data_IF_255980271802
#
_entry.id   IF_255980271802
#
_cell.length_a   1.000
_cell.length_b   1.000
_cell.length_c   1.000
_cell.angle_alpha   90.00
_cell.angle_beta   90.00
_cell.angle_gamma   90.00
#
_symmetry.space_group_name_H-M   'P 1'
#
loop_
_entity.id
_entity.type
_entity.pdbx_description
1 polymer ?
#
# COMPACT_ATOMS: atom_id res chain seq x y z
N UNK A 1 65.54 -41.68 8.98
CA UNK A 1 65.12 -40.19 9.37
C UNK A 1 63.76 -40.55 8.90
N UNK A 2 62.30 -40.71 9.37
CA UNK A 2 61.97 -40.87 10.99
C UNK A 2 61.58 -39.23 10.87
N UNK A 3 60.42 -38.82 11.11
CA UNK A 3 59.47 -38.80 12.06
C UNK A 3 58.12 -37.99 11.00
N UNK A 4 57.02 -38.88 11.54
CA UNK A 4 55.67 -38.73 11.73
C UNK A 4 54.95 -37.52 12.50
N UNK A 5 53.79 -36.74 12.14
CA UNK A 5 52.34 -37.04 12.71
C UNK A 5 51.62 -37.05 12.18
N UNK A 6 50.32 -37.70 12.55
CA UNK A 6 49.15 -38.29 11.57
C UNK A 6 48.22 -37.16 12.54
N UNK A 7 46.80 -37.40 11.59
CA UNK A 7 45.60 -37.16 12.66
C UNK A 7 44.46 -36.28 12.01
N UNK A 8 43.19 -36.05 11.51
CA UNK A 8 42.50 -37.30 11.30
C UNK A 8 41.51 -37.16 9.74
N UNK A 9 41.08 -37.89 9.48
CA UNK A 9 40.00 -37.82 8.20
C UNK A 9 38.47 -38.11 9.41
N UNK A 10 37.63 -36.97 8.86
CA UNK A 10 35.96 -38.10 8.80
C UNK A 10 35.56 -37.71 7.25
N UNK A 11 35.47 -38.77 6.25
CA UNK A 11 34.87 -38.96 5.73
C UNK A 11 33.35 -39.47 5.72
N UNK A 12 32.80 -38.47 5.50
CA UNK A 12 31.23 -39.55 5.49
C UNK A 12 30.56 -39.31 3.39
N UNK A 13 30.93 -40.68 2.51
CA UNK A 13 30.02 -40.78 1.74
C UNK A 13 28.48 -40.65 1.68
N UNK A 14 28.32 -40.34 0.43
CA UNK A 14 26.68 -40.67 -0.25
C UNK A 14 25.42 -39.86 0.45
N UNK A 15 24.71 -39.18 -0.72
CA UNK A 15 24.60 -39.98 -2.19
C UNK A 15 23.63 -38.86 -2.91
N UNK A 16 23.72 -38.49 -4.51
CA UNK A 16 22.60 -38.44 -5.07
C UNK A 16 21.76 -37.47 -4.75
N UNK A 17 21.74 -35.95 -5.99
CA UNK A 17 21.19 -34.93 -5.97
C UNK A 17 21.91 -33.94 -7.36
N UNK A 18 21.20 -35.07 -8.73
CA UNK A 18 21.46 -33.50 -9.99
C UNK A 18 20.99 -32.35 -9.50
N UNK A 19 21.48 -31.09 -10.02
CA UNK A 19 20.75 -29.90 -9.95
C UNK A 19 20.63 -29.77 -11.25
N UNK A 20 19.74 -29.87 -11.76
CA UNK A 20 19.18 -30.14 -12.72
C UNK A 20 18.68 -27.88 -12.57
N UNK A 21 18.94 -27.67 -13.89
CA UNK A 21 18.28 -26.36 -13.94
C UNK A 21 17.01 -26.63 -14.63
N UNK A 22 15.68 -26.64 -13.68
CA UNK A 22 14.65 -26.25 -14.27
C UNK A 22 14.22 -25.03 -14.15
N UNK A 23 14.22 -23.87 -15.17
CA UNK A 23 13.62 -22.70 -14.97
C UNK A 23 12.12 -22.56 -14.78
N UNK A 24 11.36 -23.29 -13.75
CA UNK A 24 10.21 -23.64 -13.25
C UNK A 24 10.23 -22.43 -12.02
N UNK A 25 9.95 -21.33 -12.01
CA UNK A 25 8.84 -20.65 -11.00
C UNK A 25 8.74 -21.89 -9.75
N UNK A 26 9.74 -21.49 -8.66
CA UNK A 26 9.58 -21.78 -7.32
C UNK A 26 8.88 -20.33 -6.85
N UNK A 27 7.89 -19.53 -7.27
CA UNK A 27 7.55 -18.42 -6.19
C UNK A 27 7.88 -19.21 -4.66
N UNK A 28 8.45 -18.19 -3.83
CA UNK A 28 9.32 -18.34 -2.83
C UNK A 28 7.45 -18.42 -1.96
N UNK A 29 7.03 -18.27 -0.69
CA UNK A 29 6.12 -18.02 -0.21
C UNK A 29 6.03 -16.46 -0.21
N UNK A 30 4.59 -16.19 -0.51
CA UNK A 30 4.07 -14.54 -0.62
C UNK A 30 4.48 -13.81 0.73
N UNK A 31 5.09 -13.26 0.56
CA UNK A 31 5.47 -11.85 1.59
C UNK A 31 4.02 -11.23 1.83
N UNK A 32 3.36 -12.48 2.91
CA UNK A 32 1.83 -11.54 3.83
C UNK A 32 2.31 -11.01 4.85
N UNK A 33 1.67 -9.72 4.99
CA UNK A 33 2.03 -8.73 6.31
C UNK A 33 0.83 -8.23 6.55
N UNK A 34 -0.06 -8.47 8.06
CA UNK A 34 -1.13 -7.73 8.29
C UNK A 34 -0.65 -6.38 8.89
N UNK A 35 -1.29 -5.33 8.90
CA UNK A 35 -1.18 -4.22 8.99
C UNK A 35 -2.39 -3.55 9.56
N UNK A 36 -1.96 -2.54 10.92
CA UNK A 36 -2.64 -1.69 10.90
C UNK A 36 -2.96 -0.03 10.15
N UNK A 37 -4.03 0.28 10.06
CA UNK A 37 -4.05 1.72 9.18
C UNK A 37 -5.05 2.48 10.14
N UNK A 38 -4.49 3.65 10.76
CA UNK A 38 -5.50 4.57 11.94
C UNK A 38 -5.96 5.48 10.64
N UNK A 39 -7.25 5.61 10.77
CA UNK A 39 -7.55 6.76 10.49
C UNK A 39 -6.81 8.14 10.24
N UNK A 40 -6.18 8.22 11.15
CA UNK A 40 -5.36 9.39 11.51
C UNK A 40 -3.99 9.89 9.94
N UNK A 41 -3.61 8.14 9.12
CA UNK A 41 -2.66 8.21 8.39
C UNK A 41 -2.97 9.16 7.26
N UNK A 42 -2.43 10.10 6.94
CA UNK A 42 -2.02 11.05 6.66
C UNK A 42 -1.43 10.72 5.01
N UNK A 43 -2.24 10.35 3.67
CA UNK A 43 -1.70 9.55 2.80
C UNK A 43 -0.72 11.41 1.86
N UNK A 44 -1.15 11.81 1.90
CA UNK A 44 -0.07 12.97 1.60
C UNK A 44 1.25 13.42 2.14
N UNK A 45 1.27 12.25 3.10
CA UNK A 45 2.76 11.83 4.30
C UNK A 45 3.38 11.07 3.88
N UNK A 46 2.82 10.43 2.43
CA UNK A 46 3.91 9.51 2.05
C UNK A 46 5.18 9.68 1.75
N UNK A 47 6.20 8.91 1.93
CA UNK A 47 7.59 9.15 1.79
C UNK A 47 7.98 10.71 2.43
N UNK A 48 7.79 11.54 3.39
CA UNK A 48 8.01 12.77 3.71
C UNK A 48 8.18 12.49 5.56
N UNK A 49 8.93 12.94 5.83
CA UNK A 49 9.45 12.93 6.87
C UNK A 49 8.06 13.33 8.17
N UNK A 50 7.58 13.93 7.89
CA UNK A 50 6.09 14.59 8.37
C UNK A 50 5.03 14.88 7.68
N UNK A 51 3.91 14.26 8.38
CA UNK A 51 2.83 14.84 7.51
C UNK A 51 2.56 15.77 7.26
N UNK A 52 1.62 16.49 6.07
CA UNK A 52 1.42 17.59 5.89
C UNK A 52 -0.22 18.22 6.39
N UNK A 53 -0.04 19.63 6.97
CA UNK A 53 -1.60 19.88 7.14
C UNK A 53 -1.35 21.51 6.86
N UNK A 54 -1.38 21.35 5.17
CA UNK A 54 -1.24 22.88 4.50
C UNK A 54 -2.93 23.63 4.72
N UNK A 55 -4.01 22.55 4.44
CA UNK A 55 -5.23 23.19 5.23
C UNK A 55 -5.94 23.63 6.35
N UNK A 56 -5.01 23.10 7.61
CA UNK A 56 -5.13 23.05 8.67
C UNK A 56 -6.01 21.79 9.52
N UNK A 57 -6.39 21.90 11.11
CA UNK A 57 -7.00 20.82 11.44
C UNK A 57 -6.43 19.57 11.71
N UNK A 58 -5.27 19.53 12.10
CA UNK A 58 -4.48 18.57 12.11
C UNK A 58 -3.41 17.72 11.18
N UNK A 59 -2.49 17.58 11.11
CA UNK A 59 -1.75 16.92 10.16
C UNK A 59 -2.23 14.91 10.41
N UNK A 60 -2.93 14.60 11.29
CA UNK A 60 -2.78 12.75 11.66
C UNK A 60 -1.43 12.55 11.91
N UNK A 61 -1.24 11.38 11.20
CA UNK A 61 -0.03 10.74 10.89
C UNK A 61 0.64 9.95 10.25
N UNK A 62 2.00 9.87 10.03
CA UNK A 62 2.41 9.24 8.58
C UNK A 62 1.47 7.68 8.28
N UNK A 63 1.13 7.87 6.90
CA UNK A 63 0.82 6.80 6.37
C UNK A 63 1.10 5.05 6.93
N UNK A 64 0.87 4.18 7.02
CA UNK A 64 1.41 2.67 6.81
C UNK A 64 2.26 2.39 5.76
N UNK A 65 3.74 2.39 5.89
CA UNK A 65 4.72 1.95 5.20
C UNK A 65 4.70 0.28 4.48
N UNK A 66 4.49 -0.32 3.89
CA UNK A 66 5.21 -1.53 3.23
C UNK A 66 6.01 -1.36 2.43
N UNK A 67 7.44 -1.76 2.65
CA UNK A 67 8.46 -2.50 2.02
C UNK A 67 8.55 -3.19 0.78
N UNK A 68 8.64 -3.43 -0.66
CA UNK A 68 8.04 -4.34 -1.40
C UNK A 68 9.07 -4.92 -1.87
N UNK A 69 9.39 -5.96 -1.81
CA UNK A 69 10.15 -7.19 -2.29
C UNK A 69 11.30 -6.48 -3.99
N UNK A 70 11.99 -6.22 -4.15
CA UNK A 70 13.04 -6.24 -5.44
C UNK A 70 12.06 -7.45 -6.53
N UNK A 71 11.71 -7.10 -7.97
CA UNK A 71 11.23 -7.37 -8.58
C UNK A 71 10.37 -6.91 -9.49
N UNK A 72 9.87 -7.23 -10.66
CA UNK A 72 8.99 -6.94 -12.08
C UNK A 72 7.67 -7.48 -11.65
N UNK A 73 6.88 -7.12 -12.77
CA UNK A 73 5.67 -7.38 -12.40
C UNK A 73 4.76 -8.32 -11.44
N UNK A 74 4.76 -7.68 -10.43
CA UNK A 74 4.80 -7.52 -8.97
C UNK A 74 3.03 -7.35 -8.74
N UNK A 75 2.64 -8.13 -8.34
CA UNK A 75 1.00 -7.67 -8.28
C UNK A 75 0.82 -7.62 -6.18
N UNK A 76 -0.03 -6.55 -5.63
CA UNK A 76 -0.25 -5.99 -4.52
C UNK A 76 -2.18 -6.93 -4.64
N UNK A 77 -2.15 -7.42 -2.88
CA UNK A 77 -3.26 -7.81 -3.08
C UNK A 77 -3.42 -7.62 -1.01
N UNK A 78 -5.12 -7.09 -1.38
CA UNK A 78 -5.51 -7.10 0.12
C UNK A 78 -6.36 -8.07 0.27
N UNK A 79 -6.76 -8.55 1.79
CA UNK A 79 -7.46 -9.57 2.41
C UNK A 79 -7.84 -9.59 3.68
N UNK A 80 -9.03 -10.08 4.32
CA UNK A 80 -8.99 -9.92 5.99
C UNK A 80 -9.68 -8.83 6.50
N UNK A 81 -9.72 -7.80 5.55
CA UNK A 81 -9.86 -6.21 5.87
C UNK A 81 -11.12 -6.50 7.01
N UNK A 82 -10.76 -5.81 7.93
CA UNK A 82 -11.59 -5.63 9.12
C UNK A 82 -11.17 -4.33 10.10
N UNK A 83 -12.46 -3.98 11.03
CA UNK A 83 -12.10 -3.03 12.16
C UNK A 83 -13.14 -1.69 11.03
N UNK A 84 -12.84 -0.63 11.75
CA UNK A 84 -13.64 0.79 10.95
C UNK A 84 -13.12 2.09 11.89
N UNK A 85 -13.64 3.45 10.65
CA UNK A 85 -12.63 4.38 10.74
C UNK A 85 -13.95 5.17 10.32
N UNK A 86 -13.85 6.48 11.20
CA UNK A 86 -14.98 7.76 11.59
C UNK A 86 -14.11 9.28 11.11
N UNK A 87 -14.67 9.70 10.23
CA UNK A 87 -14.27 10.93 9.79
C UNK A 87 -15.07 12.61 10.40
N UNK A 88 -16.32 11.51 11.09
CA UNK A 88 -17.66 12.87 11.79
C UNK A 88 -18.86 12.53 11.29
N UNK A 89 -19.15 11.72 10.60
CA UNK A 89 -20.25 11.63 9.88
C UNK A 89 -20.80 10.30 10.81
N UNK A 90 -19.71 8.92 11.74
CA UNK A 90 -20.17 7.73 11.85
C UNK A 90 -18.51 6.58 10.74
N UNK A 91 -18.68 5.55 11.70
CA UNK A 91 -17.50 4.59 11.20
C UNK A 91 -18.43 4.49 9.71
N UNK A 92 -16.68 3.83 9.23
CA UNK A 92 -17.51 3.23 8.12
C UNK A 92 -16.23 2.01 7.67
N UNK A 93 -16.51 1.02 7.06
CA UNK A 93 -15.26 0.00 6.40
C UNK A 93 -13.92 0.00 6.10
N UNK A 94 -13.33 -0.73 5.63
CA UNK A 94 -12.49 -0.42 4.55
C UNK A 94 -12.49 0.71 3.08
N UNK A 95 -13.57 0.40 2.85
CA UNK A 95 -14.25 0.78 1.08
C UNK A 95 -14.83 2.02 1.76
N UNK A 96 -15.04 3.03 2.69
CA UNK A 96 -15.81 3.84 2.60
C UNK A 96 -16.81 3.89 3.05
N UNK A 97 -17.22 5.15 2.19
CA UNK A 97 -19.23 5.40 2.21
C UNK A 97 -19.62 5.81 0.56
N UNK A 98 -19.98 5.69 -0.24
CA UNK A 98 -20.65 5.91 -1.39
C UNK A 98 -21.09 7.78 -0.96
N UNK A 99 -20.16 8.44 -1.50
CA UNK A 99 -21.13 9.63 -1.71
C UNK A 99 -21.87 10.13 -2.65
N UNK A 100 -22.74 11.22 -2.61
CA UNK A 100 -23.70 11.48 -3.75
C UNK A 100 -22.96 12.52 -4.58
N UNK A 101 -21.93 12.77 -4.82
CA UNK A 101 -20.65 13.42 -5.52
C UNK A 101 -19.76 13.00 -5.36
N UNK A 102 -18.76 13.32 -5.88
CA UNK A 102 -17.17 13.20 -6.28
C UNK A 102 -16.77 13.95 -4.95
N UNK A 103 -15.62 14.15 -4.52
CA UNK A 103 -15.19 15.09 -3.27
C UNK A 103 -13.68 14.76 -4.11
N UNK A 104 -13.01 15.97 -4.07
CA UNK A 104 -11.64 16.54 -4.40
C UNK A 104 -10.92 16.59 -3.25
N UNK A 105 -9.70 16.23 -3.26
CA UNK A 105 -8.65 17.00 -1.88
C UNK A 105 -7.30 17.31 -2.86
N UNK A 106 -6.80 18.45 -2.52
CA UNK A 106 -5.63 18.70 -4.01
C UNK A 106 -4.67 18.14 -4.11
N UNK A 107 -3.66 17.96 -4.85
CA UNK A 107 -2.10 17.59 -5.17
C UNK A 107 -1.71 18.44 -3.99
N UNK A 108 -0.57 17.64 -3.35
CA UNK A 108 0.08 18.36 -2.48
C UNK A 108 1.43 17.49 -2.39
N UNK A 109 2.46 18.56 -2.16
CA UNK A 109 3.92 17.68 -1.67
C UNK A 109 4.74 17.16 -2.82
N UNK A 110 4.17 16.78 -4.19
CA UNK A 110 4.57 15.73 -5.32
C UNK A 110 3.48 14.78 -5.15
N UNK A 111 2.77 14.39 -4.40
CA UNK A 111 1.30 13.40 -4.54
C UNK A 111 0.82 14.10 -5.09
N UNK A 112 -0.35 12.99 -5.85
CA UNK A 112 -1.49 13.45 -6.79
C UNK A 112 -2.52 14.16 -6.14
N UNK A 113 -3.52 14.79 -6.47
CA UNK A 113 -4.89 14.77 -5.72
C UNK A 113 -5.64 13.53 -5.54
N UNK A 114 -6.52 13.64 -4.96
CA UNK A 114 -7.87 12.45 -4.63
C UNK A 114 -8.76 12.88 -5.40
N UNK A 115 -10.19 12.56 -6.11
CA UNK A 115 -10.79 12.76 -6.50
C UNK A 115 -11.62 11.07 -7.09
N UNK A 116 -12.79 10.98 -5.67
CA UNK A 116 -13.37 10.20 -5.73
C UNK A 116 -14.52 9.90 -4.97
N UNK A 117 -15.99 9.07 -5.40
CA UNK A 117 -16.70 8.72 -5.19
C UNK A 117 -17.36 8.20 -3.29
N UNK A 118 -15.87 7.60 -3.35
CA UNK A 118 -15.44 6.82 -1.87
C UNK A 118 -14.93 7.85 -1.27
N UNK A 119 -15.78 8.42 0.01
CA UNK A 119 -15.27 8.99 1.31
C UNK A 119 -15.03 7.85 1.89
N UNK A 120 -13.71 8.39 2.90
CA UNK A 120 -13.29 7.81 3.99
C UNK A 120 -12.86 6.40 3.51
N UNK A 121 -12.51 6.16 2.21
CA UNK A 121 -12.34 4.50 1.66
C UNK A 121 -10.35 4.78 1.74
N UNK A 122 -10.22 3.36 2.30
CA UNK A 122 -8.73 2.85 2.14
C UNK A 122 -8.03 2.84 0.79
N UNK A 123 -6.93 3.65 1.29
CA UNK A 123 -6.47 3.82 -0.36
C UNK A 123 -4.45 3.81 -0.04
N UNK A 124 -3.98 3.80 -1.27
CA UNK A 124 -2.76 2.89 -1.12
C UNK A 124 -1.74 4.34 -2.55
N UNK A 125 -0.78 4.57 -2.09
CA UNK A 125 0.44 5.17 -3.31
C UNK A 125 1.60 4.28 -3.37
N UNK A 126 1.90 3.96 -4.34
CA UNK A 126 3.38 3.62 -4.97
C UNK A 126 4.63 4.76 -4.65
N UNK A 127 5.84 4.33 -4.30
CA UNK A 127 6.62 5.12 -4.23
C UNK A 127 8.06 4.61 -4.54
N UNK A 128 8.87 4.91 -5.47
CA UNK A 128 10.58 4.37 -5.33
C UNK A 128 11.03 4.93 -4.02
N UNK A 129 12.20 4.58 -4.18
CA UNK A 129 12.91 5.65 -2.54
C UNK A 129 13.42 7.12 -2.66
N UNK A 130 12.90 7.87 -3.27
CA UNK A 130 12.71 9.35 -3.52
C UNK A 130 11.82 9.86 -2.93
N UNK A 131 11.83 11.08 -2.13
CA UNK A 131 11.45 11.85 -1.41
C UNK A 131 10.19 12.29 -2.44
N UNK A 132 8.85 12.76 -2.46
CA UNK A 132 8.36 12.90 -3.52
C UNK A 132 8.20 14.37 -3.47
N UNK A 133 8.25 14.84 -4.71
CA UNK A 133 7.90 16.24 -4.86
C UNK A 133 7.75 16.79 -6.10
N UNK A 134 7.38 18.55 -6.80
CA UNK A 134 6.79 18.87 -7.50
C UNK A 134 7.17 18.86 -8.57
N UNK A 135 6.76 18.75 -9.83
CA UNK A 135 5.07 18.46 -9.87
C UNK A 135 5.02 17.02 -9.48
N UNK A 136 3.52 17.45 -8.82
CA UNK A 136 2.53 15.99 -8.66
C UNK A 136 1.97 15.14 -10.26
N UNK A 137 1.94 14.37 -10.24
CA UNK A 137 2.03 13.44 -11.63
C UNK A 137 -0.08 13.68 -11.60
N UNK A 138 -0.46 13.07 -13.07
CA UNK A 138 -1.84 13.38 -13.38
C UNK A 138 -2.61 12.72 -12.21
N UNK A 139 -3.87 12.92 -12.02
CA UNK A 139 -5.29 12.29 -11.64
C UNK A 139 -5.50 10.27 -11.93
N UNK A 140 -5.72 9.99 -11.09
CA UNK A 140 -6.01 8.91 -11.58
C UNK A 140 -7.84 8.65 -11.46
N UNK A 141 -8.39 8.49 -12.52
CA UNK A 141 -9.86 8.32 -12.44
C UNK A 141 -9.79 6.48 -11.90
N UNK A 142 -10.54 6.67 -10.49
CA UNK A 142 -10.40 5.40 -10.08
C UNK A 142 -11.65 4.44 -10.40
N UNK A 143 -12.08 3.78 -10.83
CA UNK A 143 -13.08 2.88 -10.71
C UNK A 143 -13.06 1.81 -9.75
N UNK A 144 -14.00 1.79 -8.29
CA UNK A 144 -13.96 1.28 -7.44
C UNK A 144 -14.37 -0.38 -7.61
N UNK A 145 -15.27 -0.67 -9.21
CA UNK A 145 -15.87 -2.05 -9.40
C UNK A 145 -14.61 -2.89 -10.18
N UNK A 146 -13.76 -2.38 -10.57
CA UNK A 146 -12.29 -2.96 -11.59
C UNK A 146 -12.07 -4.21 -10.50
N UNK A 147 -11.60 -5.19 -11.42
CA UNK A 147 -10.96 -6.35 -10.32
C UNK A 147 -9.78 -6.50 -10.81
N UNK A 148 -9.14 -5.34 -11.62
CA UNK A 148 -7.76 -5.41 -11.84
C UNK A 148 -7.25 -4.49 -12.09
N UNK A 149 -6.23 -3.53 -11.95
CA UNK A 149 -5.54 -2.26 -11.95
C UNK A 149 -4.16 -2.72 -12.32
N UNK A 150 -4.16 -1.98 -13.60
CA UNK A 150 -2.52 -2.34 -14.27
C UNK A 150 -2.09 -1.32 -14.65
N UNK A 151 -2.56 -0.25 -14.83
CA UNK A 151 -2.05 0.72 -14.89
C UNK A 151 -1.47 1.46 -14.15
N UNK A 152 -1.51 1.34 -13.24
CA UNK A 152 -0.64 2.28 -11.45
C UNK A 152 0.58 2.89 -12.04
N UNK A 153 0.97 4.11 -11.78
CA UNK A 153 2.08 4.55 -11.76
C UNK A 153 2.44 5.57 -10.41
N UNK A 154 3.90 5.83 -10.33
CA UNK A 154 4.35 6.27 -9.09
C UNK A 154 3.29 7.23 -8.57
N UNK A 155 3.63 7.86 -7.09
CA UNK A 155 2.79 9.06 -6.88
C UNK A 155 1.87 9.48 -7.07
N UNK A 156 0.85 8.20 -7.13
CA UNK A 156 -0.61 8.49 -7.77
C UNK A 156 -1.72 7.82 -6.65
N UNK A 157 -2.71 8.03 -6.19
CA UNK A 157 -3.74 7.30 -5.04
C UNK A 157 -4.38 6.52 -5.88
N UNK A 158 -4.69 4.92 -5.34
CA UNK A 158 -5.68 4.48 -5.91
C UNK A 158 -5.85 3.51 -4.75
N UNK A 159 -7.79 3.37 -4.99
CA UNK A 159 -9.04 2.60 -4.34
C UNK A 159 -8.36 1.49 -3.49
N UNK A 160 -7.83 1.17 -2.99
CA UNK A 160 -8.21 -0.66 -2.60
C UNK A 160 -8.76 -1.10 -1.71
N UNK A 161 -9.46 -0.42 -0.70
CA UNK A 161 -10.35 -0.74 0.29
C UNK A 161 -10.53 -2.10 0.36
N UNK A 162 -11.73 -2.87 1.03
CA UNK A 162 -11.24 -4.23 1.67
C UNK A 162 -10.23 -4.98 0.67
N UNK A 163 -10.19 -5.12 -0.58
CA UNK A 163 -9.37 -5.75 -1.63
C UNK A 163 -10.51 -6.43 -2.27
N UNK A 164 -11.80 -6.33 -2.50
CA UNK A 164 -12.88 -6.66 -3.24
C UNK A 164 -13.48 -5.74 -4.35
N UNK A 165 -14.40 -6.56 -5.30
CA UNK A 165 -14.59 -5.41 -6.38
C UNK A 165 -16.24 -4.69 -5.94
N UNK A 166 -16.39 -5.03 -4.45
CA UNK A 166 -17.60 -4.51 -3.64
C UNK A 166 -17.84 -4.40 -2.42
N UNK A 167 -18.36 -4.28 -1.93
CA UNK A 167 -18.28 -3.40 -0.33
C UNK A 167 -18.37 -4.64 0.83
N UNK A 168 -17.23 -5.57 1.07
CA UNK A 168 -17.40 -6.62 1.82
C UNK A 168 -17.90 -8.10 0.96
N UNK A 169 -18.17 -7.62 -0.02
CA UNK A 169 -18.19 -8.81 -1.24
C UNK A 169 -17.73 -8.32 -2.24
N UNK A 170 -17.77 -10.03 -3.22
CA UNK A 170 -17.21 -9.80 -4.72
C UNK A 170 -15.58 -10.64 -4.88
N UNK A 171 -15.67 -10.28 -6.19
CA UNK A 171 -13.74 -10.95 -6.26
C UNK A 171 -12.86 -10.29 -5.67
N UNK A 172 -11.66 -10.94 -5.62
CA UNK A 172 -10.62 -10.16 -5.19
C UNK A 172 -9.97 -9.15 -5.93
N UNK A 173 -9.76 -8.21 -5.68
CA UNK A 173 -8.92 -7.22 -6.65
C UNK A 173 -7.66 -7.50 -6.86
N UNK A 174 -7.01 -6.87 -7.38
CA UNK A 174 -5.36 -7.17 -7.69
C UNK A 174 -5.28 -5.93 -8.41
N UNK A 175 -3.74 -5.60 -7.89
CA UNK A 175 -3.16 -3.72 -8.44
C UNK A 175 -1.87 -4.58 -8.63
N UNK A 176 -1.68 -4.47 -10.07
CA UNK A 176 -0.01 -4.42 -10.50
C UNK A 176 0.48 -3.02 -9.72
N UNK A 177 1.62 -3.33 -9.31
CA UNK A 177 2.55 -2.31 -8.77
C UNK A 177 3.88 -2.12 -9.58
N UNK A 178 4.35 -1.00 -9.58
CA UNK A 178 4.83 -0.06 -10.46
C UNK A 178 6.40 -0.84 -10.65
N UNK A 179 7.11 -1.07 -11.65
CA UNK A 179 8.52 -1.66 -11.79
C UNK A 179 9.24 -1.02 -10.97
N UNK A 180 9.59 0.44 -10.68
CA UNK A 180 10.46 0.95 -10.12
C UNK A 180 10.08 1.35 -8.52
N UNK A 181 8.72 0.69 -7.90
CA UNK A 181 8.48 0.91 -6.35
C UNK A 181 9.09 0.05 -5.89
N UNK A 182 9.54 0.78 -4.61
CA UNK A 182 9.91 -0.02 -3.20
C UNK A 182 9.09 0.12 -2.20
N UNK A 183 8.27 0.89 -2.16
CA UNK A 183 7.36 1.59 -0.85
C UNK A 183 5.82 1.40 -1.33
N UNK A 184 5.24 0.79 -0.71
CA UNK A 184 3.53 1.18 -1.08
C UNK A 184 3.16 1.91 0.69
N UNK A 185 2.66 3.03 0.62
CA UNK A 185 1.44 3.49 1.40
C UNK A 185 0.20 3.22 1.73
N UNK A 186 -0.04 2.79 3.18
CA UNK A 186 -1.35 2.76 3.26
C UNK A 186 -2.09 3.82 3.77
N UNK A 187 -3.34 4.44 3.94
CA UNK A 187 -3.87 5.29 4.47
C UNK A 187 -5.21 6.63 3.81
N UNK A 188 -5.44 6.92 4.41
CA UNK A 188 -6.40 8.20 4.03
C UNK A 188 -6.28 9.36 3.25
N UNK A 189 -6.84 9.85 2.56
CA UNK A 189 -6.98 11.03 1.97
C UNK A 189 -8.25 12.13 2.33
N UNK A 190 -7.65 13.35 3.11
CA UNK A 190 -8.91 14.11 4.08
C UNK A 190 -8.57 15.54 3.65
N UNK A 191 -9.74 16.47 3.94
CA UNK A 191 -9.32 17.88 3.59
C UNK A 191 -10.33 19.00 4.49
N UNK A 192 -9.71 19.79 4.67
CA UNK A 192 -11.03 20.82 5.16
C UNK A 192 -12.66 20.79 4.32
N UNK A 193 -12.21 20.75 3.48
CA UNK A 193 -13.32 20.95 2.46
C UNK A 193 -13.44 20.47 0.68
N UNK A 194 -14.52 20.15 0.15
CA UNK A 194 -14.31 19.73 -1.42
C UNK A 194 -13.52 20.75 -2.13
N UNK A 195 -12.19 20.11 -2.69
CA UNK A 195 -11.83 21.57 -3.66
C UNK A 195 -10.22 22.15 -2.47
N UNK A 196 -10.09 21.73 -1.35
CA UNK A 196 -9.57 22.12 -0.42
C UNK A 196 -7.99 21.47 -0.24
N UNK A 197 -7.64 22.02 0.41
CA UNK A 197 -5.59 21.38 0.74
C UNK A 197 -5.79 19.95 1.76
N UNK A 198 -5.14 19.31 1.54
CA UNK A 198 -4.88 18.55 2.85
C UNK A 198 -5.04 18.89 4.46
N UNK A 199 -5.76 18.21 4.97
CA UNK A 199 -5.77 18.65 6.29
C UNK A 199 -7.00 17.62 6.70
N UNK A 200 -7.78 18.34 8.24
CA UNK A 200 -8.68 17.76 8.68
C UNK A 200 -8.08 16.17 9.89
N UNK A 201 -7.23 15.97 9.78
CA UNK A 201 -6.80 14.53 10.75
C UNK A 201 -7.13 14.67 12.13
N UNK A 202 -7.58 15.46 12.49
CA UNK A 202 -8.02 15.87 14.30
C UNK A 202 -9.50 15.16 14.53
N UNK A 203 -10.17 14.68 14.34
CA UNK A 203 -11.50 14.30 14.52
C UNK A 203 -11.63 12.84 13.73
N UNK A 204 -10.47 11.99 13.23
CA UNK A 204 -10.29 11.24 12.18
C UNK A 204 -10.29 10.01 13.75
N UNK A 205 -11.17 9.23 13.76
CA UNK A 205 -10.58 8.21 14.25
C UNK A 205 -10.63 6.88 14.28
N UNK A 206 -10.45 5.45 14.91
CA UNK A 206 -10.45 4.22 14.95
C UNK A 206 -9.16 3.72 13.76
N UNK A 207 -9.42 2.80 13.27
CA UNK A 207 -8.75 1.69 12.38
C UNK A 207 -8.91 0.75 11.64
N UNK A 208 -8.45 0.34 10.87
CA UNK A 208 -8.18 -0.83 9.68
C UNK A 208 -7.44 -1.75 9.83
N UNK A 209 -7.35 -2.94 10.24
CA UNK A 209 -6.31 -4.09 10.20
C UNK A 209 -6.95 -4.81 8.61
N UNK A 210 -5.68 -4.72 8.11
CA UNK A 210 -5.88 -5.46 6.81
C UNK A 210 -4.48 -6.39 6.55
N UNK A 211 -4.79 -7.27 5.70
CA UNK A 211 -3.98 -8.90 5.29
C UNK A 211 -3.03 -8.01 4.07
N UNK A 212 -1.97 -7.93 3.93
CA UNK A 212 -0.99 -7.42 2.63
C UNK A 212 -0.35 -8.59 2.00
N UNK A 213 -0.85 -8.99 0.56
CA UNK A 213 0.26 -10.08 -0.18
C UNK A 213 1.00 -9.16 -0.93
N UNK A 214 2.15 -9.54 -1.92
CA UNK A 214 2.98 -9.06 -2.55
C UNK A 214 3.67 -10.87 -3.85
N UNK A 215 3.04 -10.32 -4.43
CA UNK A 215 3.11 -11.94 -5.62
C UNK A 215 4.28 -11.51 -6.65
#
# INVERSE_FOLDING_TARGET
MERWTRLAAVMVLSACGRINFDERRDAGPLAQTTVDVAATANLWGAGHATPPAPGGSGEGSLPTLIVLPPGRDRVLRLSGSSGAVDFGPGPTTADGLQGPTLNTAVAYGGLVDVTCLRWNALMAVFLDDGEPAAPSPPSLTIDATAASFTNLGLRQFVFVGDGLTGDGTGEPQTFAIPDEATRVYLGYGDATGDGELPGSYDDNTGTITTTISVE
#
